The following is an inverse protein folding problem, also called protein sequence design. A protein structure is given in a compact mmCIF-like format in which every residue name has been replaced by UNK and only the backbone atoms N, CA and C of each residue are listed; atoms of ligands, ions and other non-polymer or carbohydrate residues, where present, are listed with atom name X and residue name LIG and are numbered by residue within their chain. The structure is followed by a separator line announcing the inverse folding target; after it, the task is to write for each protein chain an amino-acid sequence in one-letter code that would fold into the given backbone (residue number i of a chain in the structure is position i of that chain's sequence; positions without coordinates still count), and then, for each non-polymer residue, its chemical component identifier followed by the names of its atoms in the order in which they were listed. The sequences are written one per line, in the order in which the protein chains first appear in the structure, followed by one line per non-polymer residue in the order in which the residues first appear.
data_IF_086919299981
#
_entry.id   IF_086919299981
#
_cell.length_a   1.000
_cell.length_b   1.000
_cell.length_c   1.000
_cell.angle_alpha   90.00
_cell.angle_beta   90.00
_cell.angle_gamma   90.00
#
_symmetry.space_group_name_H-M   'P 1'
#
loop_
_entity.id
_entity.type
_entity.pdbx_description
1 polymer ?
#
# COMPACT_ATOMS: atom_id res chain seq x y z
N UNK A 1 -15.69 -17.57 2.66
CA UNK A 1 -15.20 -16.04 2.79
C UNK A 1 -13.49 -15.85 1.81
N UNK A 2 -13.65 -15.49 0.51
CA UNK A 2 -13.03 -15.30 -0.64
C UNK A 2 -11.84 -14.41 -0.31
N UNK A 3 -12.40 -13.34 0.69
CA UNK A 3 -11.37 -11.89 0.73
C UNK A 3 -10.06 -12.27 1.58
N UNK A 4 -10.70 -13.49 2.50
CA UNK A 4 -9.76 -13.43 3.92
C UNK A 4 -9.05 -14.24 3.19
N UNK A 5 -9.01 -15.42 2.40
CA UNK A 5 -8.04 -16.57 2.03
C UNK A 5 -7.14 -15.62 0.59
N UNK A 6 -8.01 -14.60 -0.10
CA UNK A 6 -7.14 -14.10 -0.67
C UNK A 6 -5.84 -13.01 0.06
N UNK A 7 -6.43 -12.71 1.18
CA UNK A 7 -5.12 -11.60 1.71
C UNK A 7 -4.25 -12.63 2.95
N UNK A 8 -5.00 -13.90 2.95
CA UNK A 8 -4.18 -14.79 4.09
C UNK A 8 -2.52 -14.79 2.70
N UNK A 9 -2.85 -15.77 1.92
CA UNK A 9 -2.41 -16.07 0.63
C UNK A 9 -1.25 -14.64 0.57
N UNK A 10 -1.83 -13.56 0.06
CA UNK A 10 -1.10 -12.59 -0.06
C UNK A 10 -0.09 -11.64 0.41
N UNK A 11 -0.18 -12.01 2.24
CA UNK A 11 0.84 -11.79 3.31
C UNK A 11 1.87 -13.09 3.14
N UNK A 12 1.39 -14.31 3.21
CA UNK A 12 2.84 -14.97 2.94
C UNK A 12 3.40 -14.98 1.96
N UNK A 13 2.74 -14.43 0.49
CA UNK A 13 3.65 -14.22 -0.42
C UNK A 13 4.87 -13.21 -0.79
N UNK A 14 3.98 -11.63 -0.18
CA UNK A 14 4.59 -10.38 -0.20
C UNK A 14 5.79 -10.27 0.97
N UNK A 15 5.78 -11.30 2.03
CA UNK A 15 6.99 -11.78 2.82
C UNK A 15 7.63 -12.24 2.74
N UNK A 16 7.30 -13.45 1.77
CA UNK A 16 8.47 -14.60 1.40
C UNK A 16 9.58 -13.51 0.22
N UNK A 17 8.87 -12.98 -0.83
CA UNK A 17 9.68 -12.25 -1.59
C UNK A 17 10.42 -11.06 -1.60
N UNK A 18 9.62 -10.70 -0.15
CA UNK A 18 10.38 -9.19 0.64
C UNK A 18 11.89 -9.78 0.89
N UNK A 19 11.57 -10.93 2.14
CA UNK A 19 12.81 -11.90 2.48
C UNK A 19 14.00 -12.05 1.43
N UNK A 20 13.50 -12.55 0.22
CA UNK A 20 14.58 -12.56 -1.09
C UNK A 20 15.10 -11.29 -1.14
N UNK A 21 14.38 -10.31 -1.53
CA UNK A 21 14.65 -9.13 -1.88
C UNK A 21 15.84 -8.80 -0.93
N UNK A 22 15.32 -8.84 0.06
CA UNK A 22 16.81 -8.22 1.33
C UNK A 22 17.55 -8.99 1.38
N UNK A 23 17.39 -10.12 1.20
CA UNK A 23 18.94 -10.99 0.87
C UNK A 23 19.62 -11.05 -0.08
N UNK A 24 18.67 -10.18 -1.03
CA UNK A 24 19.58 -9.77 -2.62
C UNK A 24 20.74 -8.48 -2.31
N UNK A 25 19.82 -7.54 -2.04
CA UNK A 25 19.98 -6.13 -1.99
C UNK A 25 20.75 -5.89 -0.28
N UNK A 26 20.13 -6.39 0.64
CA UNK A 26 21.00 -6.06 1.80
C UNK A 26 19.69 -5.07 2.59
N UNK A 27 20.15 -4.88 4.11
CA UNK A 27 19.02 -4.62 5.07
C UNK A 27 18.73 -3.36 5.07
N UNK A 28 19.77 -2.53 4.88
CA UNK A 28 19.73 -0.76 4.58
C UNK A 28 19.10 -0.44 3.26
N UNK A 29 19.41 -1.12 1.95
CA UNK A 29 18.90 -0.66 0.77
C UNK A 29 17.33 0.06 1.02
N UNK A 30 17.29 0.99 -0.07
CA UNK A 30 15.95 1.57 0.09
C UNK A 30 15.22 1.33 -0.33
N UNK A 31 14.05 0.77 0.11
CA UNK A 31 12.52 -0.10 -0.45
C UNK A 31 11.56 0.65 -1.46
N UNK A 32 12.53 1.19 -2.48
CA UNK A 32 11.51 1.70 -4.02
C UNK A 32 11.08 0.37 -4.70
N UNK A 33 11.96 -0.80 -3.99
CA UNK A 33 10.94 -2.34 -5.22
C UNK A 33 9.25 -2.19 -4.64
N UNK A 34 8.59 -1.18 -3.67
CA UNK A 34 7.49 -1.76 -3.12
C UNK A 34 6.04 -0.85 -4.01
N UNK A 35 5.18 -1.78 -4.27
CA UNK A 35 4.04 -1.21 -5.20
C UNK A 35 3.56 0.02 -5.02
N UNK A 36 3.13 0.45 -4.02
CA UNK A 36 2.32 1.49 -3.34
C UNK A 36 2.71 2.34 -2.63
N UNK A 37 3.57 1.40 -1.38
CA UNK A 37 4.21 2.29 -0.46
C UNK A 37 5.35 3.33 -0.65
N UNK A 38 4.72 4.38 -0.09
CA UNK A 38 5.45 5.79 -0.56
C UNK A 38 5.74 6.27 -1.94
N UNK A 39 4.59 5.76 -2.67
CA UNK A 39 4.58 5.77 -3.92
C UNK A 39 3.51 6.84 -4.09
N UNK A 40 2.83 7.48 -3.31
CA UNK A 40 1.66 8.75 -3.66
C UNK A 40 2.49 9.55 -5.14
N UNK A 41 0.86 9.17 -5.45
CA UNK A 41 0.80 10.49 -7.16
C UNK A 41 1.76 9.52 -8.39
N UNK A 42 2.26 8.38 -7.99
CA UNK A 42 2.36 7.59 -9.43
C UNK A 42 1.58 6.40 -9.99
N UNK A 43 1.86 6.23 -10.99
CA UNK A 43 1.02 5.04 -11.61
C UNK A 43 0.69 4.25 -10.82
N UNK A 44 -0.27 3.03 -10.47
CA UNK A 44 -0.44 2.05 -10.15
C UNK A 44 0.51 1.34 -11.22
N UNK A 45 1.13 -0.20 -10.52
CA UNK A 45 2.28 -1.41 -11.47
C UNK A 45 1.21 -1.90 -12.23
N UNK A 46 -0.47 -2.62 -11.73
CA UNK A 46 -0.91 -3.19 -12.23
C UNK A 46 -2.34 -2.22 -13.40
N UNK A 47 -2.82 -1.24 -12.94
CA UNK A 47 -3.71 -0.67 -13.91
C UNK A 47 -3.59 0.78 -14.14
N UNK A 48 -2.11 1.53 -14.12
CA UNK A 48 -1.97 2.52 -14.39
C UNK A 48 -2.55 3.99 -13.14
N UNK A 49 -4.02 3.39 -12.58
CA UNK A 49 -4.30 4.47 -11.68
C UNK A 49 -3.25 5.19 -10.47
N UNK A 50 -3.86 6.25 -10.73
CA UNK A 50 -2.99 6.75 -9.60
C UNK A 50 -2.81 6.53 -8.27
N UNK A 51 -2.23 6.59 -7.51
CA UNK A 51 -1.58 6.38 -6.28
C UNK A 51 -2.30 6.78 -5.13
N UNK A 52 -2.83 7.05 -4.03
CA UNK A 52 -3.38 7.58 -3.42
C UNK A 52 -3.02 7.42 -1.82
N UNK A 53 -2.70 8.19 -0.79
CA UNK A 53 -2.86 8.06 0.27
C UNK A 53 -3.42 8.70 1.65
N UNK A 54 -4.03 8.22 2.25
CA UNK A 54 -4.61 8.93 3.71
C UNK A 54 -3.97 8.39 4.95
N UNK A 55 -4.15 9.29 5.93
CA UNK A 55 -3.44 9.25 7.03
C UNK A 55 -4.86 8.21 7.90
N UNK A 56 -4.92 7.33 8.24
CA UNK A 56 -5.87 6.26 9.25
C UNK A 56 -4.93 6.30 11.03
N UNK A 57 -5.73 6.85 12.13
CA UNK A 57 -5.11 7.06 13.04
C UNK A 57 -3.42 7.85 12.74
N UNK A 58 -2.45 7.00 13.22
CA UNK A 58 -0.76 7.59 13.67
C UNK A 58 -0.45 6.82 11.77
N UNK A 59 -1.16 6.00 11.30
CA UNK A 59 -0.29 5.52 10.00
C UNK A 59 -0.77 6.38 9.18
N UNK A 60 0.74 6.71 7.69
CA UNK A 60 -0.11 7.14 6.06
C UNK A 60 -0.25 5.51 5.90
N UNK A 61 -1.13 5.39 4.70
CA UNK A 61 -1.43 4.26 4.20
C UNK A 61 -1.54 4.64 2.80
N UNK A 62 -1.12 3.64 1.98
CA UNK A 62 -1.06 4.06 0.64
C UNK A 62 -1.87 2.65 -0.04
N UNK A 63 -2.57 3.33 -1.40
CA UNK A 63 -3.30 2.19 -1.84
C UNK A 63 -3.70 2.89 -3.74
N UNK A 64 -4.10 1.87 -4.03
CA UNK A 64 -4.47 1.64 -5.68
C UNK A 64 -6.34 2.50 -5.26
N UNK A 65 -6.97 3.58 -6.03
CA UNK A 65 -8.63 3.06 -5.37
C UNK A 65 -9.16 1.92 -6.90
N UNK A 66 -8.13 1.79 -7.60
CA UNK A 66 -8.80 1.60 -8.71
C UNK A 66 -9.01 -0.22 -8.50
N UNK A 67 -7.80 -0.42 -7.64
CA UNK A 67 -7.19 -2.65 -7.59
C UNK A 67 -7.60 -2.50 -6.29
N UNK A 68 -7.73 -1.36 -4.67
CA UNK A 68 -8.66 -1.83 -3.88
C UNK A 68 -9.64 -1.46 -3.21
N UNK A 69 -10.36 -0.64 -3.84
CA UNK A 69 -11.57 0.16 -3.18
C UNK A 69 -12.76 0.50 -4.35
N UNK A 70 -12.51 -0.46 -5.36
CA UNK A 70 -13.49 -0.52 -6.77
C UNK A 70 -13.52 1.31 -7.15
N UNK A 71 -12.59 1.94 -7.44
CA UNK A 71 -12.95 3.33 -7.24
C UNK A 71 -13.04 3.98 -6.34
N UNK A 72 -13.42 3.88 -5.21
CA UNK A 72 -13.84 4.58 -3.77
C UNK A 72 -12.56 5.09 -3.13
N UNK A 73 -12.26 6.47 -2.88
CA UNK A 73 -11.49 7.27 -2.39
C UNK A 73 -11.78 6.74 -0.88
N UNK A 74 -11.17 6.56 0.23
CA UNK A 74 -11.06 6.44 1.32
C UNK A 74 -11.08 7.55 2.17
N UNK A 75 -11.68 7.71 3.16
CA UNK A 75 -11.68 9.01 4.06
C UNK A 75 -10.13 9.57 4.32
N UNK A 76 -9.61 10.49 3.81
CA UNK A 76 -8.58 11.06 4.75
C UNK A 76 -8.71 11.99 5.69
N UNK A 77 -7.99 11.67 7.28
CA UNK A 77 -8.47 12.17 8.51
C UNK A 77 -7.14 12.83 9.04
N UNK A 78 -6.56 13.46 7.78
CA UNK A 78 -5.15 14.57 8.02
C UNK A 78 -5.67 16.20 9.13
N UNK A 79 -7.08 15.88 8.20
CA UNK A 79 -7.63 17.26 8.40
C UNK A 79 -8.43 17.08 10.37
N UNK A 80 -8.83 16.03 10.33
CA UNK A 80 -9.44 15.81 11.70
C UNK A 80 -9.17 16.12 12.89
N UNK A 81 -8.05 16.46 12.86
CA UNK A 81 -7.79 17.30 14.21
C UNK A 81 -8.07 18.89 14.27
N UNK A 82 -8.61 19.41 13.32
CA UNK A 82 -8.91 20.76 13.71
C UNK A 82 -10.42 21.18 13.88
N UNK A 83 -11.32 20.06 14.15
CA UNK A 83 -12.64 19.70 14.40
C UNK A 83 -12.53 19.11 15.80
N UNK A 84 -12.47 19.67 16.65
CA UNK A 84 -12.66 19.66 18.18
C UNK A 84 -13.69 20.82 18.73
#
# INVERSE_FOLDING_TARGET
NKEIKTLHKAIIQVLEWAIEKVREKGVSEKRGFLNVHNNKDNPCPRCGEKILSIRFSNRETFYCPKCQTKGKKLKDRRMSKFYR
#
